data_IF_783876827033
#
_entry.id   IF_783876827033
#
_cell.length_a   1.000
_cell.length_b   1.000
_cell.length_c   1.000
_cell.angle_alpha   90.00
_cell.angle_beta   90.00
_cell.angle_gamma   90.00
#
_symmetry.space_group_name_H-M   'P 1'
#
loop_
_entity.id
_entity.type
_entity.pdbx_description
1 polymer ?
#
# COMPACT_ATOMS: atom_id res chain seq x y z
N UNK A 1 49.67 29.41 -9.71
CA UNK A 1 48.88 30.18 -8.80
C UNK A 1 47.74 29.30 -8.63
N UNK A 2 46.67 29.91 -7.28
CA UNK A 2 45.33 29.04 -7.33
C UNK A 2 44.38 29.33 -8.18
N UNK A 3 43.93 28.16 -8.74
CA UNK A 3 42.67 28.40 -9.95
C UNK A 3 41.96 29.63 -10.19
N UNK A 4 41.25 30.02 -8.61
CA UNK A 4 40.84 31.04 -8.34
C UNK A 4 41.58 32.54 -8.41
N UNK A 5 42.84 32.46 -7.92
CA UNK A 5 43.65 33.80 -8.57
C UNK A 5 43.95 33.78 -9.64
N UNK A 6 44.51 32.83 -10.39
CA UNK A 6 44.31 32.88 -11.97
C UNK A 6 43.28 33.85 -12.89
N UNK A 7 41.68 33.19 -12.31
CA UNK A 7 40.39 33.28 -12.89
C UNK A 7 39.78 34.87 -12.18
N UNK A 8 40.10 35.27 -10.73
CA UNK A 8 40.33 36.29 -10.77
C UNK A 8 40.45 37.59 -11.22
N UNK A 9 42.68 37.43 -12.08
CA UNK A 9 43.02 38.18 -12.43
C UNK A 9 42.41 37.93 -13.86
N UNK A 10 42.15 37.12 -14.49
CA UNK A 10 41.64 36.83 -15.81
C UNK A 10 40.17 38.07 -15.78
N UNK A 11 39.69 37.99 -14.76
CA UNK A 11 38.52 39.02 -14.94
C UNK A 11 38.84 40.13 -14.34
N UNK A 12 40.08 40.62 -14.22
CA UNK A 12 40.52 42.21 -14.08
C UNK A 12 40.14 42.45 -12.53
N UNK A 13 40.46 41.57 -11.57
CA UNK A 13 40.28 42.03 -10.27
C UNK A 13 41.21 41.92 -9.66
N UNK A 14 42.03 43.12 -8.86
CA UNK A 14 43.01 43.12 -8.44
C UNK A 14 43.20 43.29 -6.73
N UNK A 15 41.95 43.25 -5.85
CA UNK A 15 41.71 42.52 -4.98
C UNK A 15 40.52 42.33 -4.26
N UNK A 16 40.90 41.53 -3.23
CA UNK A 16 39.38 40.39 -3.26
C UNK A 16 38.96 40.06 -1.97
N UNK A 17 37.92 39.74 -1.11
CA UNK A 17 37.89 39.32 0.13
C UNK A 17 37.12 38.45 0.05
N UNK A 18 36.97 37.09 0.72
CA UNK A 18 35.98 35.98 0.53
C UNK A 18 35.57 36.13 2.11
N UNK A 19 34.55 36.49 2.68
CA UNK A 19 33.67 36.96 4.45
C UNK A 19 33.05 35.55 4.15
N UNK A 20 33.46 34.54 5.60
CA UNK A 20 32.25 33.08 5.72
C UNK A 20 30.91 34.05 5.92
N UNK A 21 29.81 33.71 5.89
CA UNK A 21 28.35 34.37 6.28
C UNK A 21 28.19 33.13 7.32
N UNK A 22 28.23 33.33 7.88
CA UNK A 22 27.36 32.02 9.37
C UNK A 22 26.02 33.02 10.33
N UNK A 23 24.70 31.82 10.36
CA UNK A 23 23.68 32.32 11.14
C UNK A 23 23.87 31.08 12.50
N UNK A 24 24.06 31.01 13.77
CA UNK A 24 23.92 30.39 14.48
C UNK A 24 25.34 29.17 14.82
N UNK A 25 25.89 28.96 14.10
CA UNK A 25 27.08 27.80 13.95
C UNK A 25 26.50 27.20 12.44
N UNK A 26 25.61 27.75 11.66
CA UNK A 26 25.32 27.33 10.62
C UNK A 26 26.04 27.94 9.64
N UNK A 27 26.54 27.35 8.37
CA UNK A 27 27.20 27.98 7.19
C UNK A 27 26.09 28.50 6.09
N UNK A 28 26.20 29.77 6.08
CA UNK A 28 25.24 30.52 4.69
C UNK A 28 25.80 30.48 3.63
N UNK A 29 27.18 30.71 3.34
CA UNK A 29 28.03 30.56 2.49
C UNK A 29 29.18 31.45 2.69
N UNK A 30 29.42 32.51 1.33
CA UNK A 30 30.68 33.50 1.28
C UNK A 30 29.78 34.60 0.84
N UNK A 31 30.45 35.82 1.64
CA UNK A 31 30.60 36.95 0.67
C UNK A 31 31.42 37.42 0.27
N UNK A 32 31.15 37.05 -0.91
CA UNK A 32 32.73 37.39 -1.91
C UNK A 32 32.31 38.54 -2.79
N UNK A 33 33.94 39.81 -2.11
CA UNK A 33 33.98 41.38 -2.67
C UNK A 33 35.10 41.31 -3.75
N UNK A 34 35.23 41.92 -5.07
CA UNK A 34 36.07 41.93 -6.20
C UNK A 34 36.15 43.48 -6.31
N UNK A 35 37.56 44.16 -6.63
CA UNK A 35 37.18 45.18 -6.75
C UNK A 35 38.89 45.34 -8.25
N UNK A 36 38.76 46.13 -9.23
CA UNK A 36 39.75 46.12 -10.16
C UNK A 36 40.83 47.04 -10.02
N UNK A 37 40.87 47.37 -8.54
CA UNK A 37 41.66 48.47 -7.77
C UNK A 37 42.69 47.90 -6.80
N UNK A 38 43.59 47.66 -7.15
CA UNK A 38 45.03 47.24 -5.74
C UNK A 38 45.18 48.21 -4.67
N UNK A 39 44.46 46.70 -4.04
CA UNK A 39 44.68 47.30 -2.17
C UNK A 39 43.03 48.44 -2.16
N UNK A 40 42.14 48.23 -2.85
CA UNK A 40 40.72 48.85 -2.54
C UNK A 40 39.98 47.95 -1.33
N UNK A 41 40.35 47.13 -1.07
CA UNK A 41 39.71 45.63 0.02
C UNK A 41 40.76 46.04 1.03
N UNK A 42 40.64 46.89 1.78
CA UNK A 42 41.33 46.70 2.98
C UNK A 42 41.42 46.61 4.74
N UNK A 43 42.02 46.79 5.54
CA UNK A 43 41.55 46.52 6.94
C UNK A 43 40.18 47.36 6.87
N UNK A 44 40.35 48.52 6.85
CA UNK A 44 39.32 49.66 7.55
C UNK A 44 37.89 49.43 6.75
N UNK A 45 37.87 48.51 5.44
CA UNK A 45 36.80 48.09 4.96
C UNK A 45 36.45 47.37 5.40
N UNK A 46 37.23 45.91 6.08
CA UNK A 46 36.88 45.02 6.45
C UNK A 46 36.47 44.90 7.69
N UNK A 47 36.61 45.96 8.91
CA UNK A 47 35.99 46.16 9.70
C UNK A 47 34.80 47.15 9.63
N UNK A 48 34.49 47.21 8.54
CA UNK A 48 32.86 48.27 7.94
C UNK A 48 31.92 46.69 7.70
N UNK A 49 32.60 45.86 6.55
CA UNK A 49 31.86 44.97 6.53
C UNK A 49 31.48 43.93 7.67
N UNK A 50 32.45 43.64 8.73
CA UNK A 50 32.19 43.12 9.69
C UNK A 50 30.82 43.65 10.70
N UNK A 51 30.54 44.84 10.74
CA UNK A 51 29.43 45.38 11.67
C UNK A 51 28.54 45.35 10.87
N UNK A 52 28.28 45.10 9.49
CA UNK A 52 27.14 44.42 8.61
C UNK A 52 26.59 42.93 8.46
N UNK A 53 27.53 42.57 8.75
CA UNK A 53 28.10 40.74 8.81
C UNK A 53 26.62 40.11 9.03
N UNK A 54 26.10 40.43 10.69
CA UNK A 54 25.39 40.03 11.47
C UNK A 54 23.70 39.84 10.90
N UNK A 55 23.86 41.38 10.23
CA UNK A 55 22.16 41.65 9.52
C UNK A 55 22.25 41.00 8.38
N UNK A 56 23.58 40.88 7.10
CA UNK A 56 23.39 39.92 6.38
C UNK A 56 23.23 38.47 6.45
N UNK A 57 23.42 37.78 7.78
CA UNK A 57 23.22 36.65 8.04
C UNK A 57 22.03 36.36 8.38
N UNK A 58 21.43 37.51 9.29
CA UNK A 58 19.47 37.48 9.31
C UNK A 58 19.31 37.46 8.01
N UNK A 59 19.29 38.46 7.30
CA UNK A 59 18.27 38.38 5.75
C UNK A 59 18.74 37.18 5.11
N UNK A 60 19.94 36.34 4.98
CA UNK A 60 20.15 35.41 4.29
C UNK A 60 19.33 33.73 5.18
N UNK A 61 19.65 33.52 5.73
CA UNK A 61 19.12 32.79 7.01
C UNK A 61 17.23 33.09 6.49
N UNK A 62 16.88 34.06 6.93
CA UNK A 62 15.44 34.35 6.61
C UNK A 62 15.19 34.15 4.97
N UNK A 63 15.93 34.70 4.18
CA UNK A 63 15.66 34.34 2.52
C UNK A 63 15.83 33.01 2.81
N UNK A 64 16.45 32.27 3.58
CA UNK A 64 16.25 30.30 2.59
C UNK A 64 14.82 29.71 3.59
N UNK A 65 15.18 30.39 4.70
CA UNK A 65 13.69 30.19 5.28
C UNK A 65 12.37 30.29 4.67
N UNK A 66 12.37 31.42 3.95
CA UNK A 66 11.18 31.92 2.78
C UNK A 66 11.59 31.29 1.45
N UNK A 67 12.44 30.69 0.94
CA UNK A 67 12.53 30.03 -0.03
C UNK A 67 12.09 28.74 0.13
N UNK A 68 12.65 28.07 1.42
CA UNK A 68 12.43 26.54 1.68
C UNK A 68 10.69 26.16 1.55
N UNK A 69 10.33 27.47 2.15
CA UNK A 69 8.80 27.50 2.67
C UNK A 69 8.13 27.78 1.32
N UNK A 70 8.73 28.17 0.41
CA UNK A 70 7.75 28.39 -1.04
C UNK A 70 8.16 27.43 -1.69
N UNK A 71 9.29 26.58 -1.41
CA UNK A 71 9.55 24.83 -2.35
C UNK A 71 8.46 24.22 -1.62
N UNK A 72 8.73 24.05 -0.30
CA UNK A 72 7.51 23.16 0.26
C UNK A 72 6.26 23.44 -0.16
N UNK A 73 6.08 24.38 0.17
CA UNK A 73 4.23 25.38 -0.91
C UNK A 73 4.18 25.07 -2.14
N UNK A 74 5.08 25.15 -2.99
CA UNK A 74 4.87 23.94 -4.43
C UNK A 74 4.57 23.10 -4.39
N UNK A 75 5.31 22.07 -3.46
CA UNK A 75 5.75 21.12 -3.15
C UNK A 75 3.86 20.33 -3.04
N UNK A 76 3.65 20.89 -1.88
CA UNK A 76 2.38 20.55 -1.37
C UNK A 76 1.07 21.17 -2.08
N UNK A 77 1.47 21.94 -2.74
CA UNK A 77 0.02 22.62 -3.78
C UNK A 77 0.04 22.08 -4.69
N UNK A 78 1.04 21.28 -5.90
CA UNK A 78 0.79 20.70 -7.04
C UNK A 78 1.42 19.17 -6.71
N UNK A 79 1.71 18.56 -5.76
CA UNK A 79 2.43 17.40 -5.36
C UNK A 79 1.97 16.92 -4.16
N UNK A 80 1.53 15.74 -3.72
CA UNK A 80 0.65 15.40 -2.40
C UNK A 80 2.20 14.61 -1.41
N UNK A 81 1.68 14.14 -0.11
CA UNK A 81 2.61 13.29 0.05
C UNK A 81 3.98 12.37 -0.49
N UNK A 82 4.49 13.33 -0.75
CA UNK A 82 5.62 12.15 -1.33
C UNK A 82 6.59 11.44 -0.54
N UNK A 83 7.15 10.33 -1.26
CA UNK A 83 7.84 9.64 -0.37
C UNK A 83 9.64 9.91 -0.40
N UNK A 84 10.04 9.93 0.63
CA UNK A 84 11.27 10.27 1.01
C UNK A 84 12.64 10.37 -0.30
N UNK A 85 12.32 8.82 -0.91
CA UNK A 85 13.70 8.43 -1.77
C UNK A 85 13.24 9.23 -3.01
N UNK A 86 12.04 9.71 -3.15
CA UNK A 86 12.06 10.69 -4.24
C UNK A 86 11.82 12.27 -4.28
N UNK A 87 11.58 12.39 -3.06
CA UNK A 87 11.43 13.99 -2.62
C UNK A 87 12.29 14.82 -3.50
N UNK A 88 13.41 14.41 -3.37
CA UNK A 88 14.62 15.32 -3.74
C UNK A 88 13.86 15.59 -5.39
N UNK A 89 13.86 15.07 -6.17
CA UNK A 89 13.16 14.96 -7.86
C UNK A 89 12.34 16.24 -7.61
N UNK A 90 11.16 15.94 -6.86
CA UNK A 90 10.42 16.84 -6.91
C UNK A 90 10.68 18.47 -6.26
N UNK A 91 12.20 18.14 -5.11
CA UNK A 91 12.58 20.01 -4.74
C UNK A 91 13.35 20.47 -6.16
N UNK A 92 14.04 19.60 -6.32
CA UNK A 92 14.89 19.90 -7.91
C UNK A 92 13.50 20.85 -9.14
N UNK A 93 12.53 20.11 -9.28
CA UNK A 93 11.18 20.83 -9.92
C UNK A 93 10.80 21.59 -9.10
N UNK A 94 10.38 21.99 -8.64
CA UNK A 94 9.94 23.16 -7.65
C UNK A 94 10.43 23.87 -7.97
N UNK A 95 12.23 23.94 -7.13
CA UNK A 95 13.42 25.00 -7.25
C UNK A 95 12.82 25.56 -8.65
N UNK A 96 13.22 24.67 -10.00
CA UNK A 96 13.04 24.88 -11.13
C UNK A 96 11.66 26.01 -11.58
N UNK A 97 10.85 25.47 -11.12
CA UNK A 97 9.46 26.41 -11.15
C UNK A 97 9.18 27.80 -10.62
N UNK A 98 9.76 27.72 -9.76
CA UNK A 98 10.32 29.38 -8.42
C UNK A 98 11.64 30.22 -9.22
N UNK A 99 12.30 29.73 -10.29
CA UNK A 99 13.24 30.53 -10.72
C UNK A 99 13.35 30.87 -12.26
N UNK A 100 11.66 29.65 -12.79
CA UNK A 100 11.45 30.18 -14.13
C UNK A 100 10.45 31.19 -14.47
N UNK A 101 10.65 32.05 -15.44
CA UNK A 101 9.57 33.30 -15.36
C UNK A 101 8.03 32.29 -15.96
N UNK A 102 6.75 33.44 -15.56
CA UNK A 102 5.64 32.48 -15.79
C UNK A 102 5.15 32.01 -17.18
N UNK A 103 5.70 32.65 -17.93
CA UNK A 103 5.10 32.72 -19.30
C UNK A 103 6.18 31.55 -20.18
N UNK A 104 7.13 30.99 -19.74
CA UNK A 104 8.11 29.68 -20.15
C UNK A 104 7.81 28.22 -18.78
N UNK A 105 6.90 28.19 -18.24
CA UNK A 105 6.55 27.02 -17.06
C UNK A 105 6.01 25.92 -18.21
N UNK A 106 6.66 24.85 -19.02
CA UNK A 106 6.61 23.60 -19.29
C UNK A 106 6.53 22.85 -18.19
N UNK A 107 5.90 22.28 -17.32
CA UNK A 107 5.92 21.25 -16.36
C UNK A 107 6.41 19.70 -16.80
N UNK A 108 7.65 19.84 -16.64
CA UNK A 108 8.28 18.35 -16.72
C UNK A 108 8.03 17.38 -15.64
N UNK A 109 7.44 16.20 -16.75
CA UNK A 109 7.62 14.95 -16.40
C UNK A 109 8.43 14.42 -14.94
N UNK A 110 8.04 14.23 -14.21
CA UNK A 110 9.08 13.57 -13.32
C UNK A 110 8.98 12.05 -13.61
N UNK A 111 10.23 11.48 -13.98
CA UNK A 111 10.60 10.05 -14.75
C UNK A 111 11.60 10.00 -14.12
N UNK A 112 11.39 8.62 -13.77
CA UNK A 112 12.33 7.80 -12.80
C UNK A 112 12.95 6.30 -13.94
N UNK A 113 13.86 6.53 -14.51
CA UNK A 113 14.14 5.51 -15.56
C UNK A 113 15.16 4.33 -15.09
N UNK A 114 14.65 3.29 -15.81
CA UNK A 114 15.51 1.84 -15.25
C UNK A 114 15.61 1.56 -13.70
N UNK A 115 14.28 1.71 -13.28
CA UNK A 115 14.17 1.20 -11.69
C UNK A 115 13.69 -0.61 -12.10
N UNK A 116 13.64 -0.85 -10.90
CA UNK A 116 13.82 -2.54 -10.51
C UNK A 116 12.34 -2.60 -9.58
N UNK A 117 10.76 -3.11 -10.38
CA UNK A 117 10.16 -3.11 -9.28
C UNK A 117 10.04 -4.70 -8.33
N UNK A 118 9.05 -4.55 -7.28
CA UNK A 118 8.88 -5.17 -6.55
C UNK A 118 7.39 -4.87 -6.17
N UNK A 119 6.37 -5.83 -6.50
CA UNK A 119 4.96 -6.02 -6.14
C UNK A 119 4.98 -7.25 -4.96
N UNK A 120 3.98 -7.07 -3.99
CA UNK A 120 3.65 -8.02 -3.19
C UNK A 120 1.78 -7.80 -2.69
N UNK A 121 1.17 -8.72 -2.94
CA UNK A 121 -0.39 -8.71 -2.33
C UNK A 121 0.05 -9.73 -1.28
N UNK A 122 -1.39 -9.30 0.04
CA UNK A 122 -2.14 -10.25 0.64
C UNK A 122 -3.46 -9.78 0.47
N UNK A 123 -4.14 -10.54 -0.16
CA UNK A 123 -5.42 -10.59 -0.32
C UNK A 123 -6.29 -11.47 0.91
N UNK A 124 -7.80 -10.94 1.25
CA UNK A 124 -8.50 -11.83 2.01
C UNK A 124 -9.58 -13.24 1.31
N UNK A 125 -9.14 -14.16 1.52
CA UNK A 125 -9.59 -15.10 0.57
C UNK A 125 -11.30 -15.00 0.61
N UNK A 126 -12.03 -14.92 -0.78
CA UNK A 126 -13.47 -14.92 -0.94
C UNK A 126 -14.05 -14.02 0.08
N UNK A 127 -13.30 -12.82 0.56
CA UNK A 127 -13.82 -11.10 0.90
C UNK A 127 -15.32 -11.16 0.56
N UNK A 128 -15.49 -10.80 -0.84
CA UNK A 128 -16.64 -10.45 -1.29
C UNK A 128 -17.87 -11.58 -1.06
N UNK A 129 -17.54 -13.14 -0.76
CA UNK A 129 -18.57 -14.17 -0.80
C UNK A 129 -18.96 -13.77 0.71
N UNK A 130 -17.84 -13.85 1.63
CA UNK A 130 -17.94 -13.45 3.33
C UNK A 130 -18.73 -12.77 3.45
N UNK A 131 -18.72 -11.81 2.85
CA UNK A 131 -19.69 -10.34 2.55
C UNK A 131 -21.22 -10.40 2.68
N UNK A 132 -21.14 -10.69 1.12
CA UNK A 132 -22.67 -11.39 0.79
C UNK A 132 -23.40 -11.94 2.00
N UNK A 133 -22.48 -13.10 2.29
CA UNK A 133 -23.12 -14.09 3.37
C UNK A 133 -23.32 -13.26 4.13
N UNK A 134 -22.22 -12.42 4.91
CA UNK A 134 -22.86 -11.65 6.41
C UNK A 134 -24.43 -11.25 6.25
N UNK A 135 -24.36 -10.25 4.87
CA UNK A 135 -25.54 -9.47 4.73
C UNK A 135 -26.60 -10.33 4.66
N UNK A 136 -26.36 -11.13 4.15
CA UNK A 136 -27.79 -12.01 3.80
C UNK A 136 -28.12 -12.93 5.06
N UNK A 137 -27.37 -13.24 6.06
CA UNK A 137 -27.72 -13.34 7.68
C UNK A 137 -28.33 -12.54 8.44
N UNK A 138 -27.87 -11.55 8.23
CA UNK A 138 -28.42 -9.78 8.68
C UNK A 138 -29.62 -9.88 8.18
N UNK A 139 -30.11 -9.85 6.98
CA UNK A 139 -31.39 -9.41 6.24
C UNK A 139 -32.53 -10.71 7.01
N UNK A 140 -31.82 -11.90 6.85
CA UNK A 140 -32.68 -13.36 6.96
C UNK A 140 -33.31 -13.04 8.26
N UNK A 141 -32.32 -12.87 9.28
CA UNK A 141 -32.89 -12.13 10.86
C UNK A 141 -34.04 -11.44 11.00
N UNK A 142 -33.49 -10.20 10.17
CA UNK A 142 -34.36 -9.44 10.23
C UNK A 142 -35.80 -9.56 9.82
N UNK A 143 -35.49 -10.18 8.65
CA UNK A 143 -37.43 -10.50 8.00
C UNK A 143 -38.05 -11.90 8.89
N UNK A 144 -37.46 -12.48 9.38
CA UNK A 144 -37.89 -13.18 10.51
C UNK A 144 -38.29 -12.78 12.03
N UNK A 145 -37.34 -12.06 12.57
CA UNK A 145 -38.42 -10.87 13.77
C UNK A 145 -39.94 -10.20 12.94
N UNK A 146 -39.62 -9.45 11.72
CA UNK A 146 -40.51 -8.86 11.29
C UNK A 146 -41.87 -9.68 11.24
N UNK A 147 -41.69 -10.77 10.58
CA UNK A 147 -42.53 -11.95 9.92
C UNK A 147 -43.29 -12.32 11.64
N UNK A 148 -42.26 -12.33 12.50
CA UNK A 148 -43.19 -12.96 13.84
C UNK A 148 -44.32 -12.01 14.07
N UNK A 149 -43.17 -10.70 14.34
CA UNK A 149 -44.20 -9.41 14.44
C UNK A 149 -45.54 -9.27 13.59
N UNK A 150 -45.81 -9.10 12.53
CA UNK A 150 -46.71 -9.40 11.59
C UNK A 150 -47.77 -10.66 12.06
N UNK A 151 -47.08 -11.82 12.11
CA UNK A 151 -47.58 -13.11 12.48
C UNK A 151 -48.74 -12.72 13.33
N UNK A 152 -48.14 -12.18 14.27
CA UNK A 152 -48.88 -11.85 16.03
C UNK A 152 -49.76 -11.01 15.96
N UNK A 153 -49.22 -9.58 14.99
CA UNK A 153 -50.72 -8.82 14.67
C UNK A 153 -51.88 -9.19 13.89
N UNK A 154 -51.52 -9.92 12.93
CA UNK A 154 -52.52 -10.88 12.29
C UNK A 154 -53.48 -11.49 12.99
N UNK A 155 -53.01 -12.33 14.10
CA UNK A 155 -53.71 -13.08 15.15
C UNK A 155 -54.78 -12.46 16.11
N UNK A 156 -54.35 -11.30 16.53
CA UNK A 156 -55.16 -9.90 17.38
C UNK A 156 -56.01 -9.14 16.33
N UNK A 157 -55.60 -8.89 15.29
CA UNK A 157 -56.91 -8.06 14.07
C UNK A 157 -56.44 -8.71 12.71
N UNK A 158 -57.21 -9.29 11.91
CA UNK A 158 -56.98 -10.44 10.59
C UNK A 158 -57.29 -8.98 9.41
N UNK A 159 -56.26 -8.27 9.02
CA UNK A 159 -56.32 -7.54 7.68
C UNK A 159 -55.24 -7.99 6.83
N UNK A 160 -55.85 -7.64 5.58
CA UNK A 160 -55.53 -8.10 4.46
C UNK A 160 -53.92 -7.68 4.09
N UNK A 161 -53.59 -6.45 4.74
CA UNK A 161 -52.02 -5.85 4.19
C UNK A 161 -50.69 -6.92 5.08
N UNK A 162 -51.58 -7.59 6.15
CA UNK A 162 -50.56 -8.25 7.13
C UNK A 162 -50.33 -9.53 6.36
N UNK A 163 -51.54 -10.43 5.28
CA UNK A 163 -51.13 -11.14 4.54
C UNK A 163 -50.17 -10.80 3.43
N UNK A 164 -50.38 -9.45 2.90
CA UNK A 164 -49.14 -8.80 1.80
C UNK A 164 -47.91 -9.16 2.12
N UNK A 165 -47.93 -8.50 3.56
CA UNK A 165 -46.63 -8.08 4.16
C UNK A 165 -45.60 -9.37 4.13
N UNK A 166 -46.37 -10.78 4.67
CA UNK A 166 -46.14 -11.76 5.46
C UNK A 166 -45.13 -12.74 3.67
N UNK A 167 -46.12 -12.31 2.86
CA UNK A 167 -46.20 -12.95 1.53
C UNK A 167 -44.77 -12.17 0.74
N UNK A 168 -44.61 -10.77 1.23
CA UNK A 168 -43.63 -10.24 0.60
C UNK A 168 -41.98 -10.49 1.05
N UNK A 169 -42.11 -11.08 2.41
CA UNK A 169 -41.19 -11.73 3.86
C UNK A 169 -40.87 -12.58 2.79
N UNK A 170 -41.64 -13.92 2.70
CA UNK A 170 -41.46 -15.09 2.55
C UNK A 170 -41.08 -14.52 0.82
N UNK A 171 -41.39 -14.28 -0.56
CA UNK A 171 -40.61 -14.34 -1.08
C UNK A 171 -39.26 -13.51 -1.07
N UNK A 172 -38.97 -12.97 -0.45
CA UNK A 172 -37.75 -11.43 -0.15
C UNK A 172 -36.67 -13.18 0.24
N UNK A 173 -36.73 -13.57 1.61
CA UNK A 173 -36.42 -14.68 2.12
C UNK A 173 -35.85 -15.73 1.38
N UNK A 174 -37.14 -16.29 0.00
CA UNK A 174 -36.64 -16.85 -1.24
C UNK A 174 -35.66 -16.45 -2.11
N UNK A 175 -35.64 -15.49 -2.26
CA UNK A 175 -34.72 -14.96 -3.35
C UNK A 175 -33.56 -14.51 -2.67
N UNK A 176 -33.37 -14.34 -1.00
CA UNK A 176 -32.15 -14.59 -0.74
C UNK A 176 -31.26 -16.17 -0.05
N UNK A 177 -31.94 -17.22 -1.28
CA UNK A 177 -31.53 -18.17 -0.91
C UNK A 177 -30.83 -18.63 -2.19
N UNK A 178 -30.94 -17.44 -3.25
CA UNK A 178 -30.48 -17.26 -4.59
C UNK A 178 -29.22 -16.81 -4.58
N UNK A 179 -28.45 -16.98 -5.84
CA UNK A 179 -27.29 -15.72 -6.14
C UNK A 179 -27.86 -14.20 -5.67
N UNK A 180 -27.77 -13.50 -4.17
CA UNK A 180 -27.84 -11.98 -4.35
C UNK A 180 -27.23 -11.24 -5.07
N UNK A 181 -27.43 -10.44 -6.39
CA UNK A 181 -27.04 -9.58 -6.79
C UNK A 181 -27.28 -8.41 -6.24
N UNK A 182 -26.51 -6.96 -6.56
CA UNK A 182 -27.05 -5.93 -6.01
C UNK A 182 -28.44 -5.45 -6.34
N UNK A 183 -29.01 -5.71 -7.61
CA UNK A 183 -30.26 -5.14 -7.21
C UNK A 183 -31.51 -6.11 -6.34
N UNK A 184 -31.26 -7.18 -6.08
CA UNK A 184 -32.08 -7.93 -4.93
C UNK A 184 -31.79 -7.29 -3.81
N UNK A 185 -30.43 -7.01 -3.31
CA UNK A 185 -30.17 -6.26 -2.20
C UNK A 185 -30.76 -4.79 -1.93
N UNK A 186 -30.78 -3.72 -3.17
CA UNK A 186 -30.90 -2.77 -3.09
C UNK A 186 -33.11 -2.86 -2.86
N UNK A 187 -33.44 -3.73 -3.41
CA UNK A 187 -35.20 -4.12 -3.44
C UNK A 187 -35.58 -4.79 -2.15
N UNK A 188 -34.50 -5.34 -1.37
CA UNK A 188 -34.72 -5.99 -0.20
C UNK A 188 -34.71 -4.40 0.75
N UNK A 189 -33.73 -3.84 0.77
CA UNK A 189 -33.75 -2.66 1.26
C UNK A 189 -34.46 -1.74 1.39
N UNK A 190 -35.41 -1.10 0.56
CA UNK A 190 -36.11 -0.42 -0.12
C UNK A 190 -37.46 -1.09 0.81
N UNK A 191 -37.72 -2.54 0.46
CA UNK A 191 -39.08 -2.51 0.85
C UNK A 191 -38.79 -2.94 2.51
N UNK A 192 -37.75 -2.88 3.01
CA UNK A 192 -37.75 -3.07 4.73
C UNK A 192 -37.63 -1.67 5.09
N UNK A 193 -36.71 -0.96 4.92
CA UNK A 193 -37.21 0.88 5.31
C UNK A 193 -38.70 1.56 4.86
N UNK A 194 -38.90 1.15 3.61
CA UNK A 194 -40.15 1.81 3.16
C UNK A 194 -41.49 0.87 3.82
N UNK A 195 -41.50 0.24 3.72
CA UNK A 195 -42.68 -0.41 3.76
C UNK A 195 -42.49 -1.53 5.17
N UNK A 196 -41.67 -2.02 5.59
CA UNK A 196 -42.11 -3.39 6.70
C UNK A 196 -41.87 -2.47 8.31
N UNK A 197 -40.83 -1.60 7.91
CA UNK A 197 -40.43 -0.84 9.50
C UNK A 197 -41.41 0.33 9.85
N UNK A 198 -42.00 0.97 8.85
CA UNK A 198 -43.15 1.80 9.42
C UNK A 198 -44.29 0.69 9.63
N UNK A 199 -44.66 0.06 8.57
CA UNK A 199 -45.44 -0.83 9.78
C UNK A 199 -45.75 -1.48 11.03
N UNK A 200 -44.42 -1.75 11.24
CA UNK A 200 -44.22 -2.42 12.74
C UNK A 200 -44.36 -1.58 13.41
N UNK A 201 -43.72 -0.20 13.23
CA UNK A 201 -43.90 0.75 14.34
C UNK A 201 -45.76 1.33 14.37
N UNK A 202 -46.17 1.17 13.11
CA UNK A 202 -47.42 1.44 13.52
C UNK A 202 -48.55 0.07 14.36
N UNK A 203 -47.99 -0.99 14.13
CA UNK A 203 -48.42 -1.79 14.78
C UNK A 203 -48.58 -1.96 15.94
N UNK A 204 -47.12 -1.43 16.52
CA UNK A 204 -46.66 -1.19 18.58
C UNK A 204 -47.66 -0.47 18.52
N UNK A 205 -48.14 0.98 17.86
CA UNK A 205 -49.20 1.65 18.15
C UNK A 205 -50.35 1.09 18.55
N UNK A 206 -50.96 0.25 17.27
CA UNK A 206 -52.21 -0.39 17.45
C UNK A 206 -52.44 -1.03 18.92
N UNK A 207 -50.97 -2.44 19.08
CA UNK A 207 -51.50 -3.32 19.64
C UNK A 207 -50.58 -2.92 20.53
N UNK A 208 -50.70 -2.59 22.29
CA UNK A 208 -49.73 -2.26 22.94
C UNK A 208 -49.38 -3.91 23.57
N UNK A 209 -49.85 -5.16 23.60
CA UNK A 209 -49.25 -5.98 23.66
C UNK A 209 -48.22 -6.56 23.00
N UNK A 210 -47.97 -5.94 21.84
CA UNK A 210 -46.65 -6.39 21.02
C UNK A 210 -45.37 -5.08 21.20
N UNK A 211 -45.76 -4.49 22.11
CA UNK A 211 -44.95 -3.73 21.99
C UNK A 211 -43.01 -4.34 22.54
N UNK A 212 -43.40 -5.04 23.74
CA UNK A 212 -42.03 -5.83 23.80
C UNK A 212 -41.27 -6.30 22.74
N UNK A 213 -41.69 -6.70 21.94
CA UNK A 213 -41.23 -7.10 20.71
C UNK A 213 -41.12 -6.74 19.95
N UNK A 214 -41.56 -5.66 19.68
CA UNK A 214 -41.22 -4.40 18.64
C UNK A 214 -40.09 -3.87 19.01
N UNK A 215 -39.87 -3.37 19.98
CA UNK A 215 -39.14 -3.22 20.68
C UNK A 215 -37.64 -3.76 20.53
N UNK A 216 -37.63 -4.81 21.21
CA UNK A 216 -36.93 -6.04 20.40
C UNK A 216 -36.09 -5.85 19.05
N UNK A 217 -37.42 -5.84 18.33
CA UNK A 217 -36.95 -5.74 16.76
C UNK A 217 -35.49 -4.22 16.73
N UNK A 218 -36.31 -3.11 16.65
CA UNK A 218 -36.13 -1.52 16.51
C UNK A 218 -34.32 -2.29 17.60
N UNK A 219 -34.48 -2.14 18.59
CA UNK A 219 -33.22 -2.98 19.21
C UNK A 219 -31.83 -3.57 18.60
N UNK A 220 -32.65 -4.16 17.34
CA UNK A 220 -31.44 -4.75 16.77
C UNK A 220 -31.03 -4.13 15.70
N UNK A 221 -32.09 -2.98 15.06
CA UNK A 221 -31.93 -2.21 13.58
C UNK A 221 -30.77 -1.67 14.02
N UNK A 222 -29.47 -1.06 13.36
CA UNK A 222 -28.67 -0.02 13.17
C UNK A 222 -29.09 1.27 13.53
N UNK A 223 -28.64 1.91 13.60
CA UNK A 223 -28.94 3.49 13.92
C UNK A 223 -28.85 3.84 12.61
N UNK A 224 -29.85 4.79 11.81
CA UNK A 224 -29.17 5.67 10.94
C UNK A 224 -29.82 4.55 9.22
N UNK A 225 -29.31 3.51 9.44
CA UNK A 225 -29.80 2.34 7.97
C UNK A 225 -31.17 1.59 8.34
N UNK A 226 -31.72 1.46 9.64
CA UNK A 226 -32.66 1.26 9.65
C UNK A 226 -32.73 -0.70 9.58
N UNK A 227 -31.59 -1.48 9.54
CA UNK A 227 -31.57 -2.23 9.52
C UNK A 227 -30.57 -3.38 10.51
N UNK A 228 -30.66 -5.21 10.32
CA UNK A 228 -29.64 -5.33 11.43
C UNK A 228 -28.22 -5.51 10.44
N UNK A 229 -27.29 -5.02 11.58
CA UNK A 229 -25.83 -5.37 11.06
C UNK A 229 -25.07 -5.77 12.08
N UNK A 230 -24.97 -7.15 12.38
CA UNK A 230 -24.40 -8.30 13.32
C UNK A 230 -23.22 -8.46 12.57
N UNK A 231 -23.89 -9.41 11.87
CA UNK A 231 -22.89 -10.32 10.90
C UNK A 231 -21.80 -9.45 10.10
N UNK A 232 -22.71 -8.57 9.53
CA UNK A 232 -21.85 -7.55 8.43
C UNK A 232 -21.00 -6.93 9.62
N UNK A 233 -21.30 -6.31 10.86
CA UNK A 233 -20.25 -5.65 11.84
C UNK A 233 -19.12 -6.97 12.19
N UNK A 234 -19.03 -7.96 12.40
CA UNK A 234 -18.54 -9.04 12.39
C UNK A 234 -17.03 -9.13 11.59
N UNK A 235 -18.24 -8.74 10.20
CA UNK A 235 -16.69 -9.01 9.49
C UNK A 235 -16.06 -7.88 8.84
N UNK A 236 -16.45 -6.61 9.00
CA UNK A 236 -15.54 -5.25 9.40
C UNK A 236 -15.22 -5.49 10.35
N UNK A 237 -15.47 -5.95 11.02
CA UNK A 237 -14.14 -5.69 12.12
C UNK A 237 -12.57 -6.55 12.06
N UNK A 238 -13.21 -7.90 11.60
CA UNK A 238 -12.23 -9.18 11.28
C UNK A 238 -11.19 -8.34 10.07
N UNK A 239 -11.89 -7.51 8.91
CA UNK A 239 -11.40 -6.89 7.50
C UNK A 239 -10.19 -5.88 8.28
N UNK A 240 -11.15 -4.99 9.54
CA UNK A 240 -9.91 -4.10 9.43
C UNK A 240 -8.96 -4.45 10.44
N UNK A 241 -9.16 -5.02 11.67
CA UNK A 241 -8.34 -5.92 12.10
C UNK A 241 -7.20 -6.46 11.34
N UNK A 242 -7.41 -7.21 10.25
CA UNK A 242 -6.42 -8.04 9.66
C UNK A 242 -5.78 -6.78 8.71
N UNK A 243 -5.51 -5.95 8.11
CA UNK A 243 -5.92 -4.43 7.41
C UNK A 243 -4.87 -3.87 8.62
N UNK A 244 -5.08 -3.76 9.67
CA UNK A 244 -4.27 -2.83 10.94
C UNK A 244 -3.27 -3.46 10.97
N UNK A 245 -3.13 -5.10 11.08
CA UNK A 245 -1.85 -5.53 11.43
C UNK A 245 -0.97 -5.93 10.10
N UNK A 246 -1.73 -6.26 9.24
CA UNK A 246 -0.44 -5.98 7.74
C UNK A 246 0.21 -4.77 7.64
N UNK A 247 -1.18 -3.64 7.43
CA UNK A 247 -0.45 -2.45 7.63
C UNK A 247 1.36 -1.55 8.06
N UNK A 248 0.19 -1.73 9.90
CA UNK A 248 1.24 -1.71 10.58
C UNK A 248 2.57 -2.43 10.72
N UNK A 249 2.90 -3.47 10.32
CA UNK A 249 3.93 -4.60 9.88
C UNK A 249 4.79 -3.92 8.99
N UNK A 250 4.14 -3.73 7.59
CA UNK A 250 5.16 -3.34 6.70
C UNK A 250 5.41 -2.07 6.36
N UNK A 251 4.76 -1.05 7.01
CA UNK A 251 4.90 0.49 7.61
C UNK A 251 6.15 0.28 8.49
N UNK A 252 6.29 -0.53 9.37
CA UNK A 252 7.67 -0.80 10.33
C UNK A 252 8.92 -1.60 9.64
N UNK A 253 8.44 -2.27 9.19
CA UNK A 253 9.54 -3.11 8.08
C UNK A 253 9.88 -2.71 6.65
N UNK A 254 9.53 -1.26 6.09
CA UNK A 254 9.65 -0.88 4.93
C UNK A 254 10.92 0.12 5.53
N UNK A 255 10.80 0.74 6.86
CA UNK A 255 11.25 2.11 7.32
C UNK A 255 12.94 1.51 7.80
N UNK A 256 13.33 -0.30 7.59
CA UNK A 256 14.22 -1.28 8.05
C UNK A 256 14.75 -1.33 6.88
N UNK A 257 14.31 -1.56 5.67
CA UNK A 257 14.60 -1.83 4.28
C UNK A 257 14.98 -0.93 3.74
N UNK A 258 14.54 0.40 3.82
CA UNK A 258 15.50 1.96 3.17
C UNK A 258 16.66 1.98 3.56
N UNK A 259 17.44 1.25 5.17
CA UNK A 259 18.62 1.50 5.47
C UNK A 259 19.48 0.31 4.45
N UNK A 260 18.66 -0.52 3.94
CA UNK A 260 19.50 -1.53 2.95
C UNK A 260 19.75 -0.68 1.93
N UNK A 261 18.83 -0.14 1.17
CA UNK A 261 19.08 0.62 0.08
C UNK A 261 17.91 1.42 -0.50
N UNK A 262 17.97 3.15 -0.56
CA UNK A 262 16.84 3.94 -0.55
C UNK A 262 16.18 3.60 -1.63
N UNK A 263 14.71 3.29 -2.08
CA UNK A 263 13.78 2.93 -2.83
C UNK A 263 12.41 3.62 -2.45
N UNK A 264 12.05 3.17 -3.55
CA UNK A 264 10.03 4.09 -3.40
C UNK A 264 9.55 2.81 -2.70
N UNK A 265 8.57 3.45 -1.75
CA UNK A 265 7.52 2.63 -1.45
C UNK A 265 5.97 3.17 -1.54
N UNK A 266 5.07 2.27 -1.84
CA UNK A 266 3.86 3.24 -1.80
C UNK A 266 2.55 1.51 -1.86
N UNK A 267 1.83 1.66 -0.88
CA UNK A 267 1.03 0.56 -0.62
C UNK A 267 -0.71 1.07 -0.93
N UNK A 268 -1.58 0.20 -1.42
CA UNK A 268 -2.89 0.48 -1.21
C UNK A 268 -3.47 -0.40 -0.38
N UNK A 269 -4.61 0.17 0.23
CA UNK A 269 -5.86 -0.54 1.31
C UNK A 269 -6.76 -0.90 0.10
N UNK A 270 -7.06 -2.27 -0.51
CA UNK A 270 -8.48 -2.82 -0.91
C UNK A 270 -9.17 -3.70 0.46
N UNK A 271 -9.31 -5.17 -0.60
CA UNK A 271 -9.64 -6.06 0.95
C UNK A 271 -8.79 -6.41 1.67
N UNK A 272 -7.57 -6.60 1.07
CA UNK A 272 -5.86 -6.49 2.08
C UNK A 272 -5.26 -5.50 1.96
N UNK A 273 -3.79 -5.82 1.37
CA UNK A 273 -2.69 -4.97 1.45
C UNK A 273 -1.78 -5.10 0.42
N UNK A 274 -1.87 -4.43 -0.89
CA UNK A 274 -0.90 -3.91 -1.83
C UNK A 274 0.42 -3.34 -1.44
N UNK A 275 1.57 -4.11 -2.17
CA UNK A 275 2.30 -2.54 -1.97
C UNK A 275 3.29 -2.62 -3.27
N UNK A 276 3.72 -1.35 -3.71
CA UNK A 276 4.66 -1.27 -4.71
C UNK A 276 5.87 -0.90 -4.29
N UNK A 277 7.11 -1.41 -5.03
CA UNK A 277 8.62 -0.86 -4.62
C UNK A 277 9.03 -0.56 -5.91
N UNK A 278 10.07 0.29 -5.92
CA UNK A 278 10.88 0.79 -7.43
C UNK A 278 12.28 1.07 -6.55
N UNK A 279 13.09 -0.09 -6.92
CA UNK A 279 14.20 0.88 -6.60
C UNK A 279 15.44 0.75 -7.93
N UNK A 280 16.47 1.65 -7.83
CA UNK A 280 17.72 1.82 -8.92
C UNK A 280 18.18 2.80 -8.37
N UNK A 281 19.24 3.11 -9.61
CA UNK A 281 20.38 4.41 -9.09
C UNK A 281 19.44 6.02 -9.70
N UNK A 282 18.34 5.88 -10.59
CA UNK A 282 17.84 7.37 -10.48
C UNK A 282 16.85 7.18 -9.35
N UNK A 283 16.29 6.37 -8.38
CA UNK A 283 15.53 6.70 -7.32
C UNK A 283 17.12 7.43 -5.98
N UNK A 284 18.30 6.60 -5.80
CA UNK A 284 18.71 7.33 -5.46
C UNK A 284 20.15 7.31 -6.16
N UNK A 285 20.29 9.04 -6.78
CA UNK A 285 21.64 9.30 -7.39
C UNK A 285 22.62 8.97 -6.75
N UNK A 286 24.08 8.66 -7.10
CA UNK A 286 25.12 9.11 -6.41
C UNK A 286 25.39 7.78 -5.16
N UNK A 287 24.64 7.27 -4.88
CA UNK A 287 24.53 6.20 -4.04
C UNK A 287 25.36 4.60 -4.29
N UNK A 288 25.54 4.37 -5.69
CA UNK A 288 26.11 2.96 -6.40
C UNK A 288 25.06 2.15 -6.40
N UNK A 289 23.91 2.16 -7.01
CA UNK A 289 23.02 1.08 -6.79
C UNK A 289 24.06 -0.27 -7.90
N UNK A 290 23.26 -1.50 -7.50
CA UNK A 290 23.67 -2.50 -7.92
C UNK A 290 22.83 -3.66 -7.48
N UNK A 291 22.58 -4.41 -8.60
CA UNK A 291 21.96 -5.80 -8.72
C UNK A 291 21.72 -6.09 -7.69
N UNK A 292 22.45 -6.35 -6.57
CA UNK A 292 22.70 -7.12 -5.27
C UNK A 292 21.78 -6.65 -4.31
N UNK A 293 21.50 -4.93 -4.23
CA UNK A 293 20.47 -4.85 -3.47
C UNK A 293 19.03 -5.14 -3.72
N UNK A 294 18.45 -5.22 -5.45
CA UNK A 294 17.43 -5.61 -5.57
C UNK A 294 17.46 -7.20 -5.39
N UNK A 295 18.63 -7.95 -5.61
CA UNK A 295 18.15 -9.37 -5.07
C UNK A 295 17.83 -9.12 -3.25
N UNK A 296 18.66 -8.41 -2.63
CA UNK A 296 18.60 -8.72 -1.35
C UNK A 296 17.18 -8.12 -0.88
N UNK A 297 16.27 -6.99 -1.58
CA UNK A 297 14.98 -6.57 -1.35
C UNK A 297 14.43 -7.70 -1.95
N UNK A 298 14.33 -8.16 -2.94
CA UNK A 298 13.34 -9.87 -3.31
C UNK A 298 13.30 -10.59 -1.79
N UNK A 299 14.41 -10.87 -1.30
CA UNK A 299 14.51 -12.15 -0.25
C UNK A 299 13.88 -11.16 1.01
N UNK A 300 13.94 -9.62 1.25
CA UNK A 300 13.76 -9.40 2.31
C UNK A 300 11.80 -9.43 2.28
N UNK A 301 11.56 -8.92 0.81
CA UNK A 301 10.06 -9.11 0.40
C UNK A 301 9.35 -10.37 0.95
N UNK A 302 10.06 -10.98 0.61
CA UNK A 302 9.62 -13.01 0.66
C UNK A 302 9.44 -13.26 2.29
N UNK A 303 10.18 -12.77 2.77
CA UNK A 303 10.40 -12.68 4.71
C UNK A 303 9.25 -11.91 5.50
N UNK A 304 9.37 -10.38 5.04
CA UNK A 304 8.22 -9.86 5.16
C UNK A 304 6.68 -10.54 5.02
N UNK A 305 6.45 -10.75 3.59
CA UNK A 305 5.13 -11.31 3.68
C UNK A 305 5.18 -12.92 4.08
N UNK A 306 5.73 -13.50 4.46
CA UNK A 306 5.56 -15.09 5.09
C UNK A 306 5.55 -14.13 6.90
N UNK A 307 5.96 -13.79 6.87
CA UNK A 307 6.38 -13.04 8.76
C UNK A 307 4.82 -12.29 8.72
N UNK A 308 3.91 -11.14 7.46
CA UNK A 308 2.46 -10.62 7.94
C UNK A 308 1.51 -12.14 7.71
N UNK A 309 1.96 -12.97 6.96
CA UNK A 309 1.11 -14.02 6.84
C UNK A 309 0.80 -14.61 8.54
N UNK A 310 2.02 -15.45 8.90
CA UNK A 310 2.14 -15.81 10.33
C UNK A 310 1.43 -14.58 11.42
N UNK A 311 1.31 -13.60 11.67
CA UNK A 311 0.70 -12.47 12.68
C UNK A 311 -0.47 -12.84 12.40
N UNK A 312 -1.12 -12.30 11.33
CA UNK A 312 -2.35 -12.62 10.96
C UNK A 312 -2.82 -14.25 10.78
N UNK A 313 -2.44 -14.96 11.05
CA UNK A 313 -2.47 -16.25 11.49
C UNK A 313 -2.51 -16.60 13.06
N UNK A 314 -1.76 -15.80 14.11
CA UNK A 314 -1.86 -15.75 15.37
C UNK A 314 -2.92 -15.16 15.93
N UNK A 315 -3.76 -13.99 14.94
CA UNK A 315 -4.94 -13.57 15.75
C UNK A 315 -6.17 -14.15 15.01
N UNK A 316 -6.05 -15.01 14.33
CA UNK A 316 -7.02 -15.43 13.30
C UNK A 316 -8.13 -16.40 13.96
N UNK A 317 -8.18 -16.99 15.57
CA UNK A 317 -9.08 -17.23 16.52
C UNK A 317 -9.70 -16.36 17.32
N UNK A 318 -9.30 -15.42 17.32
CA UNK A 318 -9.77 -14.54 18.07
C UNK A 318 -10.62 -13.16 17.32
N UNK A 319 -10.26 -13.39 15.98
CA UNK A 319 -11.37 -12.38 15.12
C UNK A 319 -12.53 -12.76 15.24
N UNK A 320 -13.45 -12.35 15.17
CA UNK A 320 -15.13 -12.17 14.99
C UNK A 320 -15.81 -13.18 14.32
N UNK A 321 -15.12 -12.87 13.04
CA UNK A 321 -15.17 -14.10 11.58
C UNK A 321 -13.61 -14.54 10.86
N UNK A 322 -13.17 -15.85 10.98
CA UNK A 322 -12.18 -16.05 11.27
C UNK A 322 -11.71 -16.12 9.69
N UNK A 323 -11.32 -14.65 9.18
CA UNK A 323 -10.89 -14.86 7.30
C UNK A 323 -9.64 -15.01 7.41
N UNK A 324 -9.54 -16.07 5.89
CA UNK A 324 -7.78 -16.07 5.91
C UNK A 324 -7.63 -14.98 4.64
N UNK A 325 -6.32 -14.78 4.72
CA UNK A 325 -5.41 -14.40 3.49
C UNK A 325 -5.02 -15.26 2.85
N UNK A 326 -4.45 -14.64 1.66
CA UNK A 326 -3.47 -15.11 0.62
C UNK A 326 -2.58 -14.47 -0.07
N UNK A 327 -1.08 -14.97 0.03
CA UNK A 327 0.05 -14.12 -0.45
C UNK A 327 0.45 -14.07 -1.85
N UNK A 328 1.24 -13.31 -2.76
CA UNK A 328 1.45 -13.40 -4.10
C UNK A 328 2.31 -12.70 -4.01
N UNK A 329 3.89 -12.51 -5.09
CA UNK A 329 4.77 -11.97 -5.43
C UNK A 329 4.70 -12.30 -6.66
N UNK A 330 4.89 -11.00 -8.00
CA UNK A 330 5.18 -10.83 -9.06
C UNK A 330 6.75 -10.75 -9.04
N UNK A 331 7.40 -11.54 -9.62
CA UNK A 331 8.96 -11.54 -9.58
C UNK A 331 8.77 -11.08 -11.31
N UNK A 332 9.29 -9.74 -10.98
CA UNK A 332 9.56 -9.02 -12.27
C UNK A 332 10.92 -8.79 -12.52
N UNK A 333 11.89 -9.28 -13.47
CA UNK A 333 13.67 -8.62 -13.55
C UNK A 333 14.00 -8.23 -14.46
N UNK A 334 12.80 -7.63 -15.08
CA UNK A 334 13.27 -6.29 -16.24
C UNK A 334 13.18 -4.93 -15.96
N UNK A 335 14.02 -4.47 -15.79
CA UNK A 335 13.61 -2.69 -15.41
C UNK A 335 13.41 -1.89 -16.22
N UNK A 336 12.40 -0.75 -15.84
CA UNK A 336 11.14 -0.30 -16.52
C UNK A 336 11.03 1.17 -15.91
N UNK A 337 10.55 2.12 -16.64
CA UNK A 337 10.41 4.10 -16.46
C UNK A 337 9.28 3.92 -15.61
N UNK A 338 9.16 4.86 -14.59
CA UNK A 338 7.93 5.05 -13.71
C UNK A 338 8.04 6.76 -14.07
N UNK A 339 6.59 7.43 -14.40
CA UNK A 339 6.50 9.17 -14.12
C UNK A 339 5.42 9.46 -13.22
N UNK A 340 5.50 10.20 -12.59
CA UNK A 340 4.71 10.84 -12.02
C UNK A 340 3.43 11.85 -12.72
N UNK A 341 2.25 10.88 -12.66
CA UNK A 341 0.58 11.49 -13.00
C UNK A 341 0.54 12.57 -12.44
N UNK A 342 0.65 13.79 -12.58
CA UNK A 342 0.33 15.04 -11.74
C UNK A 342 -1.51 15.06 -11.63
N UNK A 343 -2.36 14.28 -11.94
CA UNK A 343 -3.71 14.63 -12.06
C UNK A 343 -4.23 13.22 -11.14
N UNK A 344 -3.46 12.39 -11.69
CA UNK A 344 -3.60 11.25 -10.23
C UNK A 344 -3.06 10.63 -8.86
N UNK A 345 -1.97 11.91 -8.76
CA UNK A 345 -0.99 12.44 -7.60
C UNK A 345 -0.41 10.82 -7.20
N UNK A 346 0.20 9.99 -8.43
CA UNK A 346 0.89 8.69 -8.27
C UNK A 346 1.40 8.64 -9.29
N UNK A 347 2.65 7.54 -9.82
CA UNK A 347 3.69 6.89 -10.35
C UNK A 347 2.51 5.59 -11.04
N UNK A 348 2.65 6.19 -12.41
CA UNK A 348 2.30 5.09 -13.38
C UNK A 348 3.17 4.81 -14.06
N UNK A 349 3.27 3.65 -14.69
CA UNK A 349 4.61 3.12 -15.44
C UNK A 349 4.44 3.48 -16.73
N UNK A 350 5.85 3.92 -17.50
CA UNK A 350 5.88 4.57 -18.69
C UNK A 350 5.62 3.65 -19.63
N UNK A 351 5.36 3.37 -20.90
CA UNK A 351 5.52 2.65 -22.17
C UNK A 351 4.89 1.67 -22.54
N UNK A 352 4.82 1.30 -23.94
CA UNK A 352 3.83 0.31 -24.64
C UNK A 352 4.17 -1.35 -24.03
N UNK A 353 5.56 -1.32 -23.78
CA UNK A 353 6.13 -2.27 -22.70
C UNK A 353 6.09 -2.60 -21.54
N UNK A 354 6.18 -1.59 -21.00
CA UNK A 354 5.85 -1.89 -19.61
C UNK A 354 4.74 -1.77 -19.01
N UNK A 355 3.29 -1.73 -19.70
CA UNK A 355 2.21 -2.02 -19.48
C UNK A 355 1.83 -3.20 -19.40
N UNK A 356 3.00 -4.00 -20.04
CA UNK A 356 2.70 -5.77 -19.25
C UNK A 356 2.71 -5.81 -18.21
N UNK A 357 3.68 -4.82 -17.84
CA UNK A 357 3.69 -4.68 -15.44
C UNK A 357 2.38 -4.40 -15.15
N UNK A 358 1.96 -3.80 -15.44
CA UNK A 358 1.03 -3.38 -14.82
C UNK A 358 -0.75 -4.15 -15.11
N UNK A 359 -0.51 -4.76 -16.62
CA UNK A 359 -1.94 -5.54 -17.14
C UNK A 359 -1.48 -7.08 -16.04
N UNK A 360 -0.20 -7.34 -15.82
CA UNK A 360 -0.32 -8.68 -15.27
C UNK A 360 -0.52 -8.37 -13.54
N UNK A 361 -0.48 -7.24 -12.86
CA UNK A 361 -0.85 -6.95 -11.76
C UNK A 361 -2.09 -6.81 -11.74
N UNK A 362 -2.84 -6.36 -12.51
CA UNK A 362 -4.56 -6.15 -12.12
C UNK A 362 -5.02 -7.49 -12.23
N UNK A 363 -4.35 -8.54 -12.89
CA UNK A 363 -5.27 -9.88 -13.15
C UNK A 363 -4.70 -11.55 -12.49
N UNK A 364 -3.89 -10.62 -11.56
CA UNK A 364 -3.02 -11.66 -10.71
C UNK A 364 -3.94 -12.30 -9.96
N UNK A 365 -5.29 -11.26 -9.17
CA UNK A 365 -5.75 -11.82 -7.96
C UNK A 365 -7.05 -12.84 -8.25
N UNK A 366 -7.07 -12.86 -9.56
CA UNK A 366 -8.51 -14.15 -10.20
C UNK A 366 -7.51 -15.05 -11.09
N UNK A 367 -6.32 -15.24 -11.25
CA UNK A 367 -5.96 -16.35 -11.96
C UNK A 367 -5.86 -17.59 -11.92
N UNK A 368 -5.84 -18.10 -12.73
CA UNK A 368 -6.12 -19.68 -12.37
C UNK A 368 -5.12 -20.69 -12.60
N UNK A 369 -4.66 -21.74 -11.81
CA UNK A 369 -3.97 -22.92 -12.51
C UNK A 369 -4.83 -23.47 -13.72
N UNK A 370 -3.69 -23.36 -15.02
CA UNK A 370 -4.12 -23.88 -16.32
C UNK A 370 -4.62 -25.13 -15.93
N UNK A 371 -5.93 -25.84 -17.15
CA UNK A 371 -6.72 -26.58 -16.89
C UNK A 371 -7.39 -27.12 -15.19
N UNK A 372 -7.33 -26.19 -14.85
CA UNK A 372 -8.29 -26.85 -13.18
C UNK A 372 -8.52 -25.05 -12.92
N UNK A 373 -9.71 -25.45 -12.13
CA UNK A 373 -10.92 -24.42 -11.57
C UNK A 373 -10.04 -23.42 -10.01
N UNK A 374 -8.79 -24.15 -9.50
CA UNK A 374 -8.00 -23.47 -8.81
C UNK A 374 -7.54 -22.32 -8.83
N UNK A 375 -8.04 -21.51 -8.21
CA UNK A 375 -7.36 -20.12 -7.77
C UNK A 375 -5.67 -20.06 -7.97
N UNK A 376 -4.57 -18.88 -8.20
CA UNK A 376 -3.21 -19.49 -8.18
C UNK A 376 -2.68 -18.70 -6.47
N UNK A 377 -4.08 -17.68 -6.22
CA UNK A 377 -3.36 -17.74 -4.68
C UNK A 377 -4.29 -18.76 -3.78
N UNK A 378 -3.58 -18.85 -2.69
CA UNK A 378 -4.47 -20.14 -1.82
C UNK A 378 -3.76 -19.70 -0.03
N UNK A 379 -4.24 -19.87 0.51
CA UNK A 379 -4.25 -19.44 2.24
C UNK A 379 -3.20 -20.53 2.54
N UNK A 380 -2.35 -19.73 3.43
CA UNK A 380 -1.24 -21.08 3.93
C UNK A 380 -0.32 -21.11 3.25
N UNK A 381 0.02 -20.65 1.78
CA UNK A 381 0.80 -20.70 0.65
C UNK A 381 1.40 -19.35 0.48
N UNK A 382 2.92 -19.23 0.00
CA UNK A 382 3.51 -17.88 -0.13
C UNK A 382 3.55 -18.40 -1.88
N UNK A 383 2.96 -17.29 -2.71
CA UNK A 383 3.11 -17.82 -4.47
C UNK A 383 3.99 -16.43 -4.72
N UNK A 384 4.81 -17.05 -5.89
CA UNK A 384 5.40 -15.90 -6.41
C UNK A 384 5.45 -16.77 -7.90
N UNK A 385 5.00 -15.67 -8.39
CA UNK A 385 4.48 -15.64 -9.80
C UNK A 385 5.70 -15.22 -10.94
N UNK A 386 5.93 -15.68 -11.82
CA UNK A 386 7.38 -15.48 -12.29
C UNK A 386 7.00 -15.26 -14.22
N UNK A 387 7.63 -14.86 -15.20
CA UNK A 387 7.47 -14.83 -16.86
C UNK A 387 8.88 -15.84 -17.66
N UNK A 388 10.07 -15.51 -16.62
CA UNK A 388 11.14 -15.99 -16.59
C UNK A 388 12.08 -17.43 -16.20
N UNK A 389 12.51 -18.27 -16.81
CA UNK A 389 13.70 -18.83 -16.20
C UNK A 389 14.58 -18.77 -14.92
N UNK A 390 14.77 -17.51 -14.94
CA UNK A 390 16.29 -16.59 -14.03
C UNK A 390 15.10 -16.24 -12.65
N UNK A 391 13.88 -16.06 -13.08
CA UNK A 391 13.24 -15.91 -11.79
C UNK A 391 12.88 -17.08 -10.77
N UNK A 392 12.72 -18.13 -11.59
CA UNK A 392 12.73 -19.49 -11.13
C UNK A 392 13.59 -20.20 -10.30
N UNK A 393 14.98 -19.81 -10.74
CA UNK A 393 15.95 -20.71 -9.96
C UNK A 393 15.71 -19.84 -8.92
N UNK A 394 16.39 -18.40 -9.25
CA UNK A 394 16.15 -17.50 -7.80
C UNK A 394 15.36 -17.87 -6.75
N UNK A 395 14.23 -17.75 -7.19
CA UNK A 395 12.90 -17.95 -5.87
C UNK A 395 12.94 -19.37 -5.40
N UNK A 396 13.45 -20.24 -6.27
CA UNK A 396 13.83 -21.54 -5.67
C UNK A 396 14.65 -21.80 -4.30
N UNK A 397 16.09 -20.94 -4.84
CA UNK A 397 17.52 -20.81 -3.96
C UNK A 397 16.76 -20.23 -2.70
N UNK A 398 15.76 -19.33 -2.54
CA UNK A 398 15.34 -18.71 -1.89
C UNK A 398 14.37 -19.39 -1.13
N UNK A 399 12.83 -20.25 -1.51
CA UNK A 399 12.20 -21.28 -1.11
C UNK A 399 12.90 -22.26 -0.25
N UNK A 400 14.14 -22.68 -0.76
CA UNK A 400 15.09 -23.68 -0.03
C UNK A 400 15.44 -23.10 1.06
N UNK A 401 16.32 -21.99 1.07
CA UNK A 401 16.98 -21.25 2.74
C UNK A 401 16.10 -21.12 3.30
N UNK A 402 14.59 -20.56 3.00
CA UNK A 402 13.70 -20.08 3.71
C UNK A 402 12.98 -21.61 4.37
N UNK A 403 12.96 -22.91 3.93
CA UNK A 403 12.50 -23.63 4.53
C UNK A 403 13.93 -24.49 5.44
N UNK A 404 15.23 -24.10 5.18
CA UNK A 404 16.03 -24.22 6.54
C UNK A 404 15.73 -23.93 7.43
N UNK A 405 14.98 -22.22 7.23
CA UNK A 405 15.04 -21.28 8.45
C UNK A 405 13.57 -21.87 9.10
N UNK A 406 13.12 -22.74 8.61
CA UNK A 406 11.84 -23.04 9.58
C UNK A 406 10.60 -21.81 8.96
N UNK A 407 10.37 -21.05 7.83
CA UNK A 407 9.61 -20.68 7.55
C UNK A 407 8.77 -20.65 6.44
N UNK A 408 9.09 -21.23 6.00
CA UNK A 408 8.39 -22.68 4.67
C UNK A 408 8.35 -23.91 5.30
N UNK A 409 7.38 -24.70 5.33
CA UNK A 409 7.75 -26.41 5.57
C UNK A 409 8.95 -27.28 4.61
N UNK A 410 9.26 -28.00 5.40
CA UNK A 410 10.29 -28.61 4.55
C UNK A 410 9.11 -29.57 3.60
N UNK A 411 10.10 -29.64 2.11
CA UNK A 411 9.28 -30.53 1.26
C UNK A 411 9.45 -29.83 -0.40
N UNK A 412 9.06 -30.24 -1.13
CA UNK A 412 8.94 -30.00 -2.69
C UNK A 412 8.09 -28.70 -2.87
N UNK A 413 9.06 -27.43 -3.24
CA UNK A 413 8.13 -26.06 -3.91
C UNK A 413 7.21 -27.01 -5.51
N UNK A 414 5.39 -26.39 -5.44
CA UNK A 414 4.82 -26.91 -6.43
C UNK A 414 5.34 -25.99 -7.09
N UNK A 415 5.29 -26.06 -8.69
CA UNK A 415 5.27 -25.76 -9.95
C UNK A 415 4.26 -25.62 -10.74
N UNK A 416 3.63 -24.52 -10.64
CA UNK A 416 2.47 -24.86 -11.60
C UNK A 416 2.60 -23.40 -13.12
N UNK A 417 1.88 -23.69 -13.68
CA UNK A 417 1.23 -22.91 -14.89
C UNK A 417 0.32 -22.65 -14.62
N UNK A 418 -0.15 -20.61 -15.65
CA UNK A 418 -1.37 -20.14 -14.95
C UNK A 418 -2.45 -20.25 -16.65
N UNK A 419 -3.38 -19.85 -16.50
CA UNK A 419 -4.34 -19.82 -17.69
C UNK A 419 -3.95 -18.56 -18.40
N UNK A 420 -3.69 -18.40 -19.53
CA UNK A 420 -3.23 -17.18 -20.03
C UNK A 420 -4.28 -16.25 -19.87
N UNK A 421 -3.97 -14.88 -19.44
CA UNK A 421 -4.58 -13.95 -19.52
C UNK A 421 -4.55 -12.87 -20.58
N UNK A 422 -5.88 -12.28 -20.73
CA UNK A 422 -5.77 -11.21 -22.06
C UNK A 422 -4.27 -10.41 -22.04
N UNK A 423 -3.77 -10.41 -23.28
CA UNK A 423 -2.62 -9.89 -23.68
C UNK A 423 -1.55 -10.40 -22.56
N UNK A 424 -1.38 -11.46 -22.02
CA UNK A 424 -0.57 -11.96 -21.72
C UNK A 424 -0.08 -13.21 -21.20
N UNK A 425 0.30 -14.07 -21.81
CA UNK A 425 0.67 -15.77 -21.74
C UNK A 425 2.26 -16.15 -21.30
N UNK A 426 1.95 -17.23 -20.54
CA UNK A 426 2.98 -17.94 -20.54
C UNK A 426 3.93 -17.83 -19.09
N UNK A 427 2.75 -17.61 -18.31
CA UNK A 427 3.30 -17.22 -16.51
C UNK A 427 3.07 -18.41 -16.23
N UNK A 428 3.66 -18.89 -14.97
CA UNK A 428 3.90 -19.77 -14.20
C UNK A 428 3.83 -19.24 -12.60
N UNK A 429 3.79 -20.00 -11.70
CA UNK A 429 4.32 -19.96 -10.57
C UNK A 429 4.86 -21.13 -9.34
N UNK A 430 5.78 -20.24 -8.69
CA UNK A 430 5.83 -20.96 -7.68
C UNK A 430 5.03 -21.40 -6.46
N UNK A 431 4.32 -21.96 -5.69
CA UNK A 431 4.06 -22.31 -4.22
C UNK A 431 4.24 -22.90 -3.54
N UNK A 432 5.08 -22.80 -2.11
CA UNK A 432 5.37 -22.97 -1.04
C UNK A 432 4.85 -23.05 0.44
N UNK A 433 4.53 -23.83 0.91
CA UNK A 433 3.54 -24.12 1.61
C UNK A 433 4.19 -23.04 3.43
N UNK A 434 3.77 -22.50 3.99
CA UNK A 434 4.42 -21.48 4.98
C UNK A 434 4.45 -22.10 6.32
N UNK A 435 5.61 -22.38 6.62
CA UNK A 435 5.30 -22.84 8.56
C UNK A 435 4.73 -21.62 9.37
N UNK A 436 4.00 -22.28 10.06
CA UNK A 436 2.84 -21.82 11.50
C UNK A 436 3.76 -22.09 12.87
N UNK A 437 4.41 -22.85 12.72
CA UNK A 437 4.89 -23.68 13.90
C UNK A 437 5.66 -23.10 14.73
N UNK A 438 6.27 -22.04 14.66
CA UNK A 438 7.48 -21.41 15.25
C UNK A 438 6.63 -20.36 15.51
N UNK A 439 6.86 -19.39 16.53
CA UNK A 439 6.41 -18.27 16.79
C UNK A 439 7.90 -17.11 16.58
N UNK A 440 7.69 -15.70 16.16
CA UNK A 440 7.94 -14.51 15.96
C UNK A 440 9.75 -14.30 16.39
N UNK A 441 10.22 -15.11 16.47
CA UNK A 441 12.06 -15.07 16.69
C UNK A 441 12.34 -15.54 14.77
N UNK A 442 13.08 -14.44 14.42
CA UNK A 442 13.62 -14.69 13.35
C UNK A 442 15.10 -14.73 14.24
N UNK A 443 15.00 -16.76 14.68
CA UNK A 443 16.61 -17.29 15.14
C UNK A 443 17.51 -17.07 14.16
N UNK A 444 17.74 -15.66 13.76
CA UNK A 444 19.46 -16.50 13.45
C UNK A 444 20.14 -17.30 13.31
N UNK A 445 19.67 -18.08 12.52
CA UNK A 445 20.39 -19.15 11.56
C UNK A 445 22.24 -18.22 11.53
N UNK A 446 22.97 -18.26 12.42
CA UNK A 446 23.90 -17.90 12.45
C UNK A 446 24.76 -18.18 10.95
N UNK A 447 25.70 -17.89 10.53
CA UNK A 447 26.57 -18.54 9.14
C UNK A 447 26.89 -19.75 9.47
N UNK A 448 27.23 -19.92 10.90
CA UNK A 448 27.81 -21.27 11.01
C UNK A 448 26.31 -22.36 11.17
N UNK A 449 25.18 -22.24 11.41
CA UNK A 449 24.04 -23.22 11.07
C UNK A 449 23.78 -23.50 9.75
N UNK A 450 24.04 -22.11 8.69
CA UNK A 450 23.36 -22.54 7.25
C UNK A 450 24.67 -23.06 6.83
N UNK A 451 26.07 -22.87 7.27
CA UNK A 451 27.14 -23.98 6.35
C UNK A 451 26.92 -25.20 7.06
N UNK A 452 26.48 -25.38 8.22
CA UNK A 452 26.61 -27.05 8.95
C UNK A 452 25.54 -27.66 7.77
N UNK A 453 24.62 -26.83 7.47
CA UNK A 453 23.19 -28.12 6.73
C UNK A 453 23.52 -27.68 4.82
N UNK A 454 24.55 -26.95 4.76
CA UNK A 454 25.18 -26.98 3.58
C UNK A 454 25.94 -28.37 3.37
N UNK A 455 26.25 -28.52 4.71
CA UNK A 455 27.58 -29.63 4.63
C UNK A 455 26.99 -31.22 4.83
N UNK A 456 25.67 -30.84 5.23
CA UNK A 456 24.71 -31.99 5.98
C UNK A 456 24.12 -32.28 4.57
N UNK A 457 23.61 -31.33 3.49
CA UNK A 457 23.16 -32.02 2.16
C UNK A 457 23.77 -32.79 1.72
N UNK A 458 23.13 -33.59 1.01
CA UNK A 458 24.22 -34.82 0.00
C UNK A 458 23.80 -34.34 -1.26
N UNK A 459 25.30 -34.10 -2.12
CA UNK A 459 25.24 -33.70 -3.24
C UNK A 459 24.22 -34.04 -4.17
N UNK A 460 23.13 -33.89 -5.02
CA UNK A 460 22.17 -34.36 -6.04
C UNK A 460 23.12 -34.68 -7.15
N UNK A 461 23.15 -36.04 -7.61
CA UNK A 461 24.05 -36.40 -8.64
C UNK A 461 23.60 -36.32 -9.90
N UNK A 462 24.43 -35.67 -10.47
CA UNK A 462 24.63 -34.84 -11.68
C UNK A 462 23.60 -35.63 -13.22
#
# INVERSE_FOLDING_TARGET
GSLLGENLKSGGIQSYFAIPVSFRGEKLGFLELGSQRKGALNSTIHSQIQHILPILAVAGNRFNEEFDNKVEAVIQERFTTIHPSVKWRFTEEAMRLISTPEHQIDLKDIVFRKVYPLFGQLDIRQSTLNRNEAVRKDMIEQMDMAAEIITSASRIKKLPIYEEILYNIMRFKSALNEDIDTTTEHAIIVFVTKELNPLISSTSKAFPELSETVEQYEKSLKAGFEIVYQERAAFDRSLNEINRILTQYIDEEQLKAQKMFPHYFERYKTDGVEFNMYIGESIAPGQGFDLLYYKNLRLWQLLAMIQMERKVATVRDDLPLPLEIASLILAFSTPLSIHFRIDEKRFDVEGAYNARYEIIKKRLDKAYIKGTEERITCPGKMVVVYSSESDEQEYLRYFRFLQAKGLIKPGPVQRVTLQDLQGVSGLKALRADIDYSRSDELSSLSMDDIIAEIEESPAEPS
#
